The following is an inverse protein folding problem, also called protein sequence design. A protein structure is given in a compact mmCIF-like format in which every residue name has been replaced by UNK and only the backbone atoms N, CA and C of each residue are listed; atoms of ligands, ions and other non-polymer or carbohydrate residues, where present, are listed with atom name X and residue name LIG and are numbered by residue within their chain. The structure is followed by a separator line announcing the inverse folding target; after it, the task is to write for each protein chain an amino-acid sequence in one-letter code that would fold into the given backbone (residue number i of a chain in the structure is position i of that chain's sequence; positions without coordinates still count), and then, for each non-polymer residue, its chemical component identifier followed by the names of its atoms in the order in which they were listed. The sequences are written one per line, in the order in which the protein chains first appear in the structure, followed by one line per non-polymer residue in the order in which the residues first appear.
data_IF_544722090938
#
_entry.id   IF_544722090938
#
_cell.length_a   1.000
_cell.length_b   1.000
_cell.length_c   1.000
_cell.angle_alpha   90.00
_cell.angle_beta   90.00
_cell.angle_gamma   90.00
#
_symmetry.space_group_name_H-M   'P 1'
#
loop_
_entity.id
_entity.type
_entity.pdbx_description
1 polymer ?
#
# COMPACT_ATOMS: atom_id res chain seq x y z
N UNK A 1 -4.25 -14.66 7.96
CA UNK A 1 -4.44 -14.25 6.77
C UNK A 1 -4.09 -12.41 6.16
N UNK A 2 -3.12 -12.85 6.19
CA UNK A 2 -2.32 -11.16 5.60
C UNK A 2 -2.54 -10.20 4.37
N UNK A 3 -3.78 -10.97 3.39
CA UNK A 3 -3.86 -10.33 2.23
C UNK A 3 -5.36 -10.74 1.92
N UNK A 4 -6.05 -10.24 3.21
CA UNK A 4 -7.33 -10.65 2.79
C UNK A 4 -8.26 -9.84 1.45
N UNK A 5 -8.01 -8.92 1.13
CA UNK A 5 -8.43 -8.63 -0.22
C UNK A 5 -8.14 -9.68 -1.20
N UNK A 6 -7.09 -9.99 -1.68
CA UNK A 6 -6.54 -11.01 -2.60
C UNK A 6 -7.21 -12.19 -2.40
N UNK A 7 -7.29 -12.79 -1.09
CA UNK A 7 -8.27 -14.42 -1.07
C UNK A 7 -10.06 -13.70 -1.12
N UNK A 8 -10.24 -12.48 -0.96
CA UNK A 8 -12.21 -12.45 -1.55
C UNK A 8 -11.98 -12.24 -2.58
N UNK A 9 -11.20 -11.55 -3.19
CA UNK A 9 -11.22 -12.07 -4.67
C UNK A 9 -11.34 -13.01 -5.48
N UNK A 10 -10.43 -14.27 -5.12
CA UNK A 10 -10.13 -15.39 -5.69
C UNK A 10 -11.46 -16.32 -5.05
N UNK A 11 -12.03 -15.78 -4.01
CA UNK A 11 -13.05 -16.49 -3.22
C UNK A 11 -14.28 -16.57 -3.69
N UNK A 12 -14.56 -15.29 -4.51
CA UNK A 12 -15.52 -14.52 -4.95
C UNK A 12 -16.40 -13.77 -3.05
N UNK A 13 -15.71 -13.63 -2.58
CA UNK A 13 -16.09 -13.45 -1.13
C UNK A 13 -16.33 -11.40 -1.11
N UNK A 14 -17.55 -11.14 -0.80
CA UNK A 14 -17.32 -9.81 -0.13
C UNK A 14 -17.23 -9.40 1.02
N UNK A 15 -16.07 -8.42 1.50
CA UNK A 15 -15.59 -8.79 2.91
C UNK A 15 -16.09 -7.15 3.57
N UNK A 16 -16.79 -7.21 4.63
CA UNK A 16 -17.38 -5.55 5.27
C UNK A 16 -15.89 -5.04 6.06
N UNK A 17 -14.84 -5.30 5.40
CA UNK A 17 -13.92 -3.97 5.81
C UNK A 17 -13.69 -3.04 4.05
N UNK A 18 -12.51 -2.44 4.79
CA UNK A 18 -11.96 -1.55 3.77
C UNK A 18 -10.96 -2.05 2.96
N UNK A 19 -11.18 -1.36 1.98
CA UNK A 19 -9.72 -1.56 0.82
C UNK A 19 -8.61 -0.88 1.06
N UNK A 20 -7.36 -1.65 1.36
CA UNK A 20 -6.16 -0.30 1.49
C UNK A 20 -5.97 0.48 0.73
N UNK A 21 -5.65 1.75 1.32
CA UNK A 21 -6.66 3.50 0.78
C UNK A 21 -5.21 3.61 -0.47
N UNK A 22 -4.24 3.11 0.24
CA UNK A 22 -2.60 3.47 -0.76
C UNK A 22 -2.24 1.31 -1.24
N UNK A 23 -1.59 2.19 -2.39
CA UNK A 23 -1.10 0.84 -2.83
C UNK A 23 0.77 1.33 -2.32
N UNK A 24 0.59 0.34 -1.43
CA UNK A 24 2.50 0.08 -0.19
C UNK A 24 3.26 0.12 -1.31
N UNK A 25 3.78 -0.48 -2.24
CA UNK A 25 4.67 -0.62 -3.30
C UNK A 25 5.18 1.43 -3.50
N UNK A 26 4.06 2.10 -4.14
CA UNK A 26 4.14 3.37 -4.41
C UNK A 26 4.30 4.43 -3.30
N UNK A 27 3.61 4.16 -2.13
CA UNK A 27 3.57 5.10 -1.49
C UNK A 27 5.46 4.36 -0.14
N UNK A 28 5.66 3.59 -0.65
CA UNK A 28 7.14 3.69 -0.09
C UNK A 28 8.22 4.18 -1.26
N UNK A 29 7.79 4.43 -2.22
CA UNK A 29 8.94 4.95 -3.29
C UNK A 29 8.70 6.17 -3.09
N UNK A 30 7.66 6.69 -2.87
CA UNK A 30 7.44 8.38 -2.62
C UNK A 30 7.98 8.92 -1.61
N UNK A 31 7.56 8.06 -0.39
CA UNK A 31 8.33 8.08 0.87
C UNK A 31 9.63 8.67 0.48
N UNK A 32 10.40 7.21 0.13
CA UNK A 32 11.72 7.47 -0.03
C UNK A 32 12.94 8.31 -1.04
N UNK A 33 11.95 8.99 -2.24
CA UNK A 33 11.83 9.65 -3.08
C UNK A 33 12.41 11.38 -2.09
N UNK A 34 11.10 11.68 -1.64
CA UNK A 34 11.30 12.75 -0.34
C UNK A 34 11.82 12.73 0.38
N UNK A 35 12.39 11.67 1.33
CA UNK A 35 13.40 11.37 2.24
C UNK A 35 14.90 12.09 1.22
N UNK A 36 15.16 11.54 0.42
CA UNK A 36 16.67 11.58 -0.26
C UNK A 36 16.39 13.10 -0.83
N UNK A 37 15.40 13.83 -1.43
CA UNK A 37 15.62 14.87 -1.78
C UNK A 37 15.82 15.67 -0.77
N UNK A 38 15.19 15.61 0.75
CA UNK A 38 15.30 16.42 1.87
C UNK A 38 16.55 16.27 1.99
N UNK A 39 17.81 14.63 2.31
CA UNK A 39 18.73 14.68 2.76
C UNK A 39 19.81 15.35 1.84
N UNK A 40 20.05 15.24 0.62
CA UNK A 40 20.78 16.08 -0.21
C UNK A 40 20.45 17.17 -0.31
N UNK A 41 19.47 18.06 -0.07
CA UNK A 41 19.49 19.76 -0.17
C UNK A 41 19.99 19.93 1.17
N UNK A 42 20.08 19.33 2.36
CA UNK A 42 20.60 19.46 3.15
C UNK A 42 22.13 20.14 3.74
#
# INVERSE_FOLDING_TARGET
MHEPWKWAQKAGVKLDYPQPIVDHKEARLRTLAAYEEARKGA
#
